data_IF_798022942442
#
_entry.id   IF_798022942442
#
_cell.length_a   1.000
_cell.length_b   1.000
_cell.length_c   1.000
_cell.angle_alpha   90.00
_cell.angle_beta   90.00
_cell.angle_gamma   90.00
#
_symmetry.space_group_name_H-M   'P 1'
#
loop_
_entity.id
_entity.type
_entity.pdbx_description
1 polymer ?
#
# COMPACT_ATOMS: atom_id res chain seq x y z
N UNK A 1 -24.26 -12.83 21.02
CA UNK A 1 -23.08 -12.65 20.18
C UNK A 1 -22.95 -11.05 19.89
N UNK A 2 -22.17 -10.25 19.30
CA UNK A 2 -22.29 -8.99 19.16
C UNK A 2 -22.71 -8.70 17.66
N UNK A 3 -23.77 -8.13 17.60
CA UNK A 3 -24.43 -7.69 16.31
C UNK A 3 -24.08 -6.04 15.77
N UNK A 4 -23.87 -6.52 14.26
CA UNK A 4 -23.27 -5.76 13.61
C UNK A 4 -24.34 -4.68 12.34
N UNK A 5 -23.99 -3.65 12.06
CA UNK A 5 -24.80 -3.63 11.03
C UNK A 5 -23.80 -3.59 9.17
N UNK A 6 -24.42 -3.41 8.32
CA UNK A 6 -23.95 -3.81 7.10
C UNK A 6 -23.52 -2.22 6.69
N UNK A 7 -24.78 -1.18 7.06
CA UNK A 7 -24.42 0.35 6.65
C UNK A 7 -23.16 0.82 7.33
N UNK A 8 -22.53 1.44 6.80
CA UNK A 8 -20.88 2.25 7.37
C UNK A 8 -21.83 3.37 7.85
N UNK A 9 -20.98 3.73 8.98
CA UNK A 9 -21.26 5.21 9.44
C UNK A 9 -20.26 6.18 8.88
N UNK A 10 -20.39 7.48 9.52
CA UNK A 10 -19.38 8.71 9.24
C UNK A 10 -18.05 8.47 9.54
N UNK A 11 -18.42 7.80 11.05
CA UNK A 11 -16.76 7.49 11.39
C UNK A 11 -16.12 6.19 10.89
N UNK A 12 -16.83 5.42 10.21
CA UNK A 12 -16.19 4.50 9.54
C UNK A 12 -15.30 4.57 8.06
N UNK A 13 -16.27 5.54 7.39
CA UNK A 13 -15.60 6.60 6.49
C UNK A 13 -14.48 7.24 6.67
N UNK A 14 -14.79 7.65 7.58
CA UNK A 14 -13.62 9.05 8.01
C UNK A 14 -12.41 8.29 8.64
N UNK A 15 -12.69 7.62 9.29
CA UNK A 15 -11.25 6.18 10.15
C UNK A 15 -10.78 5.97 8.76
N UNK A 16 -11.77 5.35 8.20
CA UNK A 16 -10.90 4.53 6.80
C UNK A 16 -10.03 5.40 5.63
N UNK A 17 -10.15 7.12 6.22
CA UNK A 17 -9.80 7.84 5.07
C UNK A 17 -8.68 8.19 5.90
N UNK A 18 -8.58 8.39 7.09
CA UNK A 18 -7.54 8.50 8.03
C UNK A 18 -6.43 7.12 8.07
N UNK A 19 -6.64 6.22 8.05
CA UNK A 19 -6.40 5.10 8.16
C UNK A 19 -4.96 4.77 6.11
N UNK A 20 -6.06 5.77 5.38
CA UNK A 20 -5.34 5.08 4.30
C UNK A 20 -4.37 6.60 4.31
N UNK A 21 -4.22 7.59 5.09
CA UNK A 21 -3.29 8.74 5.56
C UNK A 21 -2.21 8.46 6.23
N UNK A 22 -1.96 7.09 6.35
CA UNK A 22 -1.11 6.84 7.45
C UNK A 22 -1.97 6.97 8.92
N UNK A 23 -3.00 8.04 9.19
CA UNK A 23 -3.07 8.50 10.46
C UNK A 23 -3.89 7.47 11.23
N UNK A 24 -3.15 6.87 12.45
CA UNK A 24 -4.43 6.11 13.51
C UNK A 24 -4.17 4.64 12.30
N UNK A 25 -3.09 4.40 11.43
CA UNK A 25 -3.60 2.96 10.52
C UNK A 25 -3.47 1.40 11.36
N UNK A 26 -2.07 1.63 12.21
CA UNK A 26 -2.19 0.74 13.00
C UNK A 26 -2.66 -0.08 14.38
N UNK A 27 -3.72 1.06 14.50
CA UNK A 27 -4.77 1.12 15.93
C UNK A 27 -6.43 1.23 15.15
N UNK A 28 -6.71 1.24 13.80
CA UNK A 28 -7.65 0.73 13.07
C UNK A 28 -8.27 -0.44 13.07
N UNK A 29 -8.73 -0.86 14.10
CA UNK A 29 -9.07 -2.06 14.20
C UNK A 29 -10.18 -2.44 14.83
N UNK A 30 -10.41 -4.04 14.81
CA UNK A 30 -11.89 -4.51 15.40
C UNK A 30 -10.99 -5.98 16.46
N UNK A 31 -12.60 -6.10 17.63
CA UNK A 31 -11.96 -6.76 18.19
C UNK A 31 -12.05 -8.55 17.54
N UNK A 32 -11.29 -9.06 17.69
CA UNK A 32 -11.30 -10.65 17.39
C UNK A 32 -12.32 -11.08 17.72
N UNK A 33 -13.17 -11.84 17.00
CA UNK A 33 -14.16 -12.30 17.81
C UNK A 33 -15.35 -12.71 16.69
N UNK A 34 -16.45 -13.67 17.35
CA UNK A 34 -17.64 -13.89 16.13
C UNK A 34 -18.38 -12.82 16.25
N UNK A 35 -19.09 -12.05 15.42
CA UNK A 35 -20.42 -11.24 14.94
C UNK A 35 -21.48 -11.73 14.09
N UNK A 36 -22.64 -11.25 14.77
CA UNK A 36 -24.12 -11.67 13.82
C UNK A 36 -24.27 -9.99 12.70
N UNK A 37 -24.06 -10.22 11.36
CA UNK A 37 -24.47 -9.54 10.57
C UNK A 37 -25.98 -9.67 10.55
N UNK A 38 -27.54 -8.78 10.27
CA UNK A 38 -28.69 -9.04 10.35
C UNK A 38 -28.94 -10.18 11.26
N UNK A 39 -30.30 -10.87 11.10
CA UNK A 39 -30.90 -12.68 11.41
C UNK A 39 -30.13 -13.42 11.63
N UNK A 40 -28.91 -13.70 11.86
CA UNK A 40 -27.95 -14.61 11.51
C UNK A 40 -28.66 -15.97 12.74
N UNK A 41 -28.65 -17.03 12.20
CA UNK A 41 -29.42 -18.29 12.54
C UNK A 41 -28.35 -19.48 12.21
N UNK A 42 -28.38 -21.07 13.09
CA UNK A 42 -27.74 -21.94 12.91
C UNK A 42 -27.44 -22.14 11.10
N UNK A 43 -28.65 -21.56 10.21
CA UNK A 43 -28.07 -22.61 9.00
C UNK A 43 -27.44 -21.00 8.08
N UNK A 44 -27.13 -20.03 8.76
CA UNK A 44 -26.34 -18.90 7.79
C UNK A 44 -25.00 -19.12 7.63
N UNK A 45 -24.21 -18.58 6.75
CA UNK A 45 -23.03 -18.83 6.49
C UNK A 45 -21.82 -18.00 7.48
N UNK A 46 -21.18 -18.60 7.52
CA UNK A 46 -20.19 -17.95 8.07
C UNK A 46 -18.88 -17.19 7.32
N UNK A 47 -18.42 -16.54 7.26
CA UNK A 47 -17.69 -15.43 6.87
C UNK A 47 -16.52 -15.12 7.65
N UNK A 48 -14.95 -15.43 6.93
CA UNK A 48 -14.05 -15.32 7.90
C UNK A 48 -13.09 -13.91 7.27
N UNK A 49 -12.62 -13.50 8.15
CA UNK A 49 -12.21 -12.01 7.84
C UNK A 49 -11.03 -11.65 8.55
N UNK A 50 -10.22 -10.16 8.65
CA UNK A 50 -8.98 -10.05 9.13
C UNK A 50 -9.65 -8.67 10.21
N UNK A 51 -9.08 -8.89 11.50
CA UNK A 51 -9.32 -7.45 12.65
C UNK A 51 -9.16 -6.30 12.06
N UNK A 52 -8.22 -5.78 10.94
CA UNK A 52 -7.98 -4.25 10.21
C UNK A 52 -9.35 -4.10 10.12
N UNK A 53 -10.06 -2.96 10.40
CA UNK A 53 -11.27 -2.60 10.34
C UNK A 53 -11.46 -2.48 8.65
N UNK A 54 -11.04 -2.01 8.24
CA UNK A 54 -11.20 -1.73 6.62
C UNK A 54 -11.56 -2.98 5.72
N UNK A 55 -10.44 -4.00 5.95
CA UNK A 55 -11.40 -5.31 5.89
C UNK A 55 -12.88 -5.54 6.07
N UNK A 56 -12.73 -5.37 7.33
CA UNK A 56 -14.29 -6.11 8.01
C UNK A 56 -15.34 -5.10 7.71
N UNK A 57 -15.35 -3.49 7.59
CA UNK A 57 -16.01 -3.17 6.96
C UNK A 57 -15.84 -3.48 5.38
N UNK A 58 -15.46 -3.99 4.69
CA UNK A 58 -15.84 -4.21 3.28
C UNK A 58 -16.29 -5.75 3.07
N UNK A 59 -15.94 -6.56 4.19
CA UNK A 59 -16.92 -7.33 4.24
C UNK A 59 -18.59 -7.39 4.59
N UNK A 60 -18.78 -6.44 5.65
CA UNK A 60 -19.88 -6.17 6.52
C UNK A 60 -20.98 -5.56 5.26
N UNK A 61 -20.09 -4.76 4.65
CA UNK A 61 -20.98 -3.33 3.57
C UNK A 61 -21.11 -4.19 2.37
N UNK A 62 -20.53 -5.57 1.84
CA UNK A 62 -20.65 -6.04 0.94
C UNK A 62 -22.02 -6.88 0.97
N UNK A 63 -22.56 -7.51 2.14
CA UNK A 63 -23.56 -8.00 2.51
C UNK A 63 -24.71 -7.59 3.25
N UNK A 64 -24.81 -6.06 2.77
CA UNK A 64 -26.04 -5.69 2.82
C UNK A 64 -27.94 -6.18 2.69
N UNK A 65 -27.97 -6.14 3.48
CA UNK A 65 -29.47 -7.49 3.60
C UNK A 65 -29.57 -8.96 3.54
N UNK A 66 -28.01 -9.36 3.67
CA UNK A 66 -28.02 -11.03 4.26
C UNK A 66 -27.80 -11.08 5.75
N UNK A 67 -28.64 -12.20 6.16
CA UNK A 67 -27.99 -12.74 7.73
C UNK A 67 -26.65 -13.61 7.47
N UNK A 68 -25.57 -13.41 7.80
CA UNK A 68 -24.24 -13.91 8.41
C UNK A 68 -23.55 -13.77 9.30
N UNK A 69 -22.78 -15.24 10.08
CA UNK A 69 -21.77 -15.22 10.47
C UNK A 69 -20.47 -14.47 10.05
N UNK A 70 -19.61 -13.45 11.23
CA UNK A 70 -18.54 -13.17 10.87
C UNK A 70 -17.25 -13.24 11.85
N UNK A 71 -16.66 -14.24 11.17
CA UNK A 71 -15.67 -14.59 12.15
C UNK A 71 -14.33 -13.73 12.01
N UNK A 72 -13.58 -13.19 12.81
CA UNK A 72 -13.09 -12.33 12.96
C UNK A 72 -11.63 -12.61 13.71
N UNK A 73 -10.52 -12.78 12.74
CA UNK A 73 -9.02 -13.43 13.13
C UNK A 73 -8.54 -12.12 13.88
N UNK A 74 -7.63 -12.29 14.69
CA UNK A 74 -6.58 -11.35 15.28
C UNK A 74 -5.75 -11.59 14.28
N UNK A 75 -5.65 -10.50 13.40
CA UNK A 75 -4.25 -10.19 12.60
C UNK A 75 -3.55 -9.24 12.70
N UNK A 76 -3.29 -8.79 14.13
CA UNK A 76 -2.90 -7.55 14.54
C UNK A 76 -2.82 -6.05 13.50
N UNK A 77 -4.24 -6.20 13.32
CA UNK A 77 -4.84 -4.89 12.37
C UNK A 77 -3.94 -4.63 11.15
N UNK A 78 -3.52 -6.19 10.48
CA UNK A 78 -3.38 -6.38 9.10
C UNK A 78 -4.50 -7.04 8.30
N UNK A 79 -4.15 -6.45 6.27
CA UNK A 79 -5.10 -7.16 6.21
C UNK A 79 -5.34 -8.43 5.60
N UNK A 80 -6.00 -8.81 5.38
CA UNK A 80 -6.38 -10.19 5.20
C UNK A 80 -5.03 -11.01 4.38
N UNK A 81 -4.93 -10.02 2.73
CA UNK A 81 -3.52 -10.43 2.33
C UNK A 81 -2.10 -10.72 2.60
N UNK A 82 -2.26 -9.17 3.29
CA UNK A 82 -0.50 -9.02 4.36
C UNK A 82 -0.55 -9.54 5.07
N UNK A 83 -1.71 -10.17 6.05
CA UNK A 83 -1.74 -10.88 7.37
C UNK A 83 -1.25 -12.17 6.78
N UNK A 84 -1.94 -12.82 5.67
CA UNK A 84 -1.40 -14.37 5.46
C UNK A 84 -0.54 -14.72 5.11
N UNK A 85 0.08 -13.49 4.32
CA UNK A 85 1.96 -13.58 3.94
C UNK A 85 2.56 -13.80 5.15
N UNK A 86 2.46 -12.82 6.06
CA UNK A 86 3.10 -12.91 7.87
C UNK A 86 2.66 -13.63 8.25
N UNK A 87 1.52 -14.36 8.25
CA UNK A 87 1.27 -15.68 9.43
C UNK A 87 0.39 -15.49 10.51
N UNK A 88 -0.22 -14.65 10.40
CA UNK A 88 -1.21 -13.84 11.34
C UNK A 88 -2.73 -14.43 11.26
N UNK A 89 -2.40 -14.01 9.72
CA UNK A 89 -4.10 -14.82 9.07
C UNK A 89 -3.76 -16.35 9.07
N UNK A 90 -3.65 -17.03 9.91
CA UNK A 90 -3.22 -18.51 9.77
C UNK A 90 -4.25 -19.67 10.08
N UNK A 91 -3.78 -21.00 9.98
CA UNK A 91 -4.84 -21.84 9.93
C UNK A 91 -4.76 -22.17 12.05
N UNK A 92 -3.56 -21.45 12.92
CA UNK A 92 -3.76 -21.67 14.11
C UNK A 92 -4.67 -20.52 14.75
N UNK A 93 -4.61 -19.34 14.36
CA UNK A 93 -5.59 -18.51 14.57
C UNK A 93 -6.99 -18.68 14.04
N UNK A 94 -7.11 -19.19 12.92
CA UNK A 94 -8.62 -19.73 12.75
C UNK A 94 -9.20 -21.11 13.47
N UNK A 95 -8.00 -21.82 13.89
CA UNK A 95 -8.55 -22.72 14.97
C UNK A 95 -8.81 -22.31 16.19
N UNK A 96 -8.03 -21.39 16.56
CA UNK A 96 -8.15 -20.88 17.90
C UNK A 96 -9.86 -20.31 18.43
N UNK A 97 -9.93 -19.01 16.81
CA UNK A 97 -11.03 -18.35 16.40
C UNK A 97 -12.38 -19.47 17.02
N UNK A 98 -12.02 -20.30 15.92
CA UNK A 98 -13.42 -21.20 15.84
C UNK A 98 -13.59 -22.24 17.07
N UNK A 99 -12.55 -22.27 17.92
CA UNK A 99 -12.68 -23.25 19.55
C UNK A 99 -12.82 -22.15 20.42
N UNK A 100 -12.81 -20.89 20.45
CA UNK A 100 -12.93 -19.84 21.74
C UNK A 100 -14.57 -19.25 21.20
N UNK A 101 -14.65 -19.14 19.99
CA UNK A 101 -16.15 -18.73 18.93
C UNK A 101 -17.22 -19.09 20.03
N UNK A 102 -16.78 -20.98 20.10
CA UNK A 102 -17.75 -21.75 20.05
C UNK A 102 -18.68 -22.11 18.59
N UNK A 103 -17.97 -22.32 17.72
CA UNK A 103 -18.97 -22.00 16.76
C UNK A 103 -19.58 -22.77 16.24
N UNK A 104 -18.70 -24.02 16.58
CA UNK A 104 -19.70 -25.76 16.01
C UNK A 104 -21.06 -26.00 17.34
N UNK A 105 -21.13 -24.94 18.10
CA UNK A 105 -22.61 -24.81 18.50
C UNK A 105 -23.78 -23.46 18.63
N UNK A 106 -23.07 -22.73 17.53
CA UNK A 106 -23.70 -21.69 16.78
C UNK A 106 -24.21 -22.20 15.64
N UNK A 107 -23.50 -22.69 14.81
CA UNK A 107 -24.25 -22.80 13.52
C UNK A 107 -24.14 -24.74 13.35
N UNK A 108 -25.66 -25.24 12.18
CA UNK A 108 -25.88 -26.24 12.05
C UNK A 108 -25.05 -27.37 11.17
N UNK A 109 -24.05 -26.67 10.70
CA UNK A 109 -22.97 -26.82 9.87
C UNK A 109 -21.23 -26.85 9.78
N UNK A 110 -20.84 -27.36 8.84
CA UNK A 110 -18.74 -27.22 8.81
C UNK A 110 -18.62 -26.68 8.31
N UNK A 111 -19.15 -25.40 7.74
CA UNK A 111 -18.35 -24.82 6.41
C UNK A 111 -18.24 -23.47 6.82
N UNK A 112 -16.73 -23.03 6.18
CA UNK A 112 -16.22 -21.57 6.41
C UNK A 112 -15.56 -20.61 5.02
N UNK A 113 -16.51 -20.02 4.81
CA UNK A 113 -15.83 -18.95 3.66
C UNK A 113 -14.65 -18.18 3.89
N UNK A 114 -14.00 -18.48 3.70
CA UNK A 114 -12.30 -18.02 3.81
C UNK A 114 -12.08 -16.68 2.64
N UNK A 115 -11.95 -15.90 2.56
CA UNK A 115 -11.20 -14.49 1.51
C UNK A 115 -10.33 -15.76 0.55
N UNK A 116 -9.99 -15.97 -0.56
CA UNK A 116 -8.89 -16.21 -1.03
C UNK A 116 -7.43 -15.60 -0.72
N UNK A 117 -7.46 -14.72 -1.38
CA UNK A 117 -5.88 -13.99 -1.25
C UNK A 117 -5.81 -14.50 0.94
N UNK A 118 -6.53 -15.23 1.20
CA UNK A 118 -5.75 -15.79 2.62
C UNK A 118 -5.09 -17.15 2.83
N UNK A 119 -5.33 -17.91 1.40
CA UNK A 119 -5.03 -19.04 1.29
C UNK A 119 -3.32 -19.31 1.59
N UNK A 120 -2.35 -18.15 1.62
CA UNK A 120 -1.06 -18.78 1.88
C UNK A 120 -0.45 -18.79 3.15
N UNK A 121 -1.84 -18.40 4.02
CA UNK A 121 -1.27 -18.59 5.90
C UNK A 121 -2.47 -19.68 5.93
N UNK A 122 -3.67 -20.59 5.25
CA UNK A 122 -4.62 -21.35 5.92
C UNK A 122 -4.06 -22.55 4.96
N UNK A 123 -3.98 -23.84 6.09
CA UNK A 123 -4.35 -25.02 4.98
C UNK A 123 -5.24 -25.44 5.68
N UNK A 124 -6.50 -25.72 4.57
CA UNK A 124 -7.72 -26.19 4.84
C UNK A 124 -7.97 -28.27 5.09
N UNK A 125 -7.11 -28.87 4.86
CA UNK A 125 -6.57 -29.94 5.20
C UNK A 125 -6.28 -30.34 6.44
N UNK A 126 -5.69 -29.44 6.68
CA UNK A 126 -4.99 -29.17 8.45
C UNK A 126 -6.53 -29.10 9.13
N UNK A 127 -6.97 -27.87 8.79
CA UNK A 127 -8.10 -27.41 9.67
C UNK A 127 -9.29 -28.19 9.70
N UNK A 128 -9.65 -28.87 8.63
CA UNK A 128 -10.57 -29.79 8.54
C UNK A 128 -10.92 -31.35 9.52
N UNK A 129 -9.23 -31.38 9.01
CA UNK A 129 -8.81 -32.72 10.29
C UNK A 129 -8.93 -32.19 11.82
N UNK A 130 -9.01 -30.71 12.38
CA UNK A 130 -9.05 -30.35 13.53
C UNK A 130 -9.96 -30.27 14.11
N UNK A 131 -10.60 -29.46 13.52
CA UNK A 131 -11.54 -28.74 13.38
C UNK A 131 -12.78 -29.21 13.36
N UNK A 132 -13.13 -30.22 12.45
CA UNK A 132 -13.84 -30.91 11.53
C UNK A 132 -14.50 -29.82 10.02
N UNK A 133 -14.47 -28.47 10.02
CA UNK A 133 -15.08 -27.49 9.46
C UNK A 133 -13.97 -27.80 8.06
N UNK A 134 -14.88 -27.43 6.74
CA UNK A 134 -13.92 -27.31 5.46
C UNK A 134 -13.89 -25.44 4.80
N UNK A 135 -13.08 -25.47 4.41
CA UNK A 135 -12.55 -24.16 3.76
C UNK A 135 -13.64 -24.31 2.53
N UNK A 136 -14.37 -23.36 2.18
CA UNK A 136 -14.63 -22.80 0.92
C UNK A 136 -14.15 -21.44 0.86
N UNK A 137 -13.44 -21.59 -0.73
CA UNK A 137 -12.13 -20.46 -1.15
C UNK A 137 -13.59 -19.22 -1.49
N UNK A 138 -13.95 -18.26 -1.04
CA UNK A 138 -14.90 -17.48 -1.77
C UNK A 138 -14.04 -16.16 -2.45
N UNK A 139 -14.85 -15.43 -2.98
CA UNK A 139 -13.97 -14.43 -4.37
C UNK A 139 -13.09 -13.40 -3.68
N UNK A 140 -12.08 -12.98 -4.60
CA UNK A 140 -11.21 -12.03 -4.28
C UNK A 140 -11.38 -10.58 -3.59
N UNK A 141 -12.67 -10.31 -4.45
CA UNK A 141 -13.89 -8.92 -3.73
C UNK A 141 -14.70 -9.49 -3.06
N UNK A 142 -14.47 -8.77 -2.32
CA UNK A 142 -15.69 -9.07 -0.82
C UNK A 142 -17.42 -8.21 -1.79
N UNK A 143 -17.34 -7.72 -2.60
CA UNK A 143 -18.63 -7.23 -3.89
C UNK A 143 -19.02 -8.12 -4.49
N UNK A 144 -18.53 -9.00 -4.69
CA UNK A 144 -18.63 -10.29 -5.34
C UNK A 144 -19.41 -11.52 -4.89
N UNK A 145 -19.30 -11.02 -3.21
CA UNK A 145 -19.61 -12.51 -2.31
C UNK A 145 -21.57 -12.75 -2.09
N UNK A 146 -21.89 -11.26 -2.60
CA UNK A 146 -23.40 -11.82 -3.21
C UNK A 146 -24.03 -13.04 -4.13
N UNK A 147 -23.40 -12.53 -5.02
CA UNK A 147 -23.26 -13.40 -6.33
C UNK A 147 -22.60 -14.46 -6.09
N UNK A 148 -21.81 -14.97 -5.67
CA UNK A 148 -21.09 -16.02 -5.11
C UNK A 148 -21.64 -17.02 -4.10
N UNK A 149 -22.61 -16.31 -3.14
CA UNK A 149 -23.93 -16.92 -1.96
C UNK A 149 -25.04 -17.42 -3.19
N UNK A 150 -25.53 -16.69 -3.78
CA UNK A 150 -26.67 -17.37 -4.76
C UNK A 150 -26.13 -18.04 -5.86
N UNK A 151 -24.89 -18.54 -5.78
CA UNK A 151 -24.01 -19.44 -6.85
C UNK A 151 -23.97 -20.74 -6.01
N UNK A 152 -24.32 -21.20 -5.04
CA UNK A 152 -24.40 -22.15 -3.84
C UNK A 152 -22.87 -22.46 -3.76
N UNK A 153 -21.94 -21.04 -3.63
CA UNK A 153 -20.66 -20.94 -2.71
C UNK A 153 -19.43 -21.63 -4.11
N UNK A 154 -20.49 -21.55 -5.85
CA UNK A 154 -19.08 -21.87 -6.44
C UNK A 154 -18.74 -20.33 -7.43
N UNK A 155 -17.30 -20.02 -6.93
CA UNK A 155 -16.67 -18.73 -7.44
C UNK A 155 -16.33 -19.13 -8.83
N UNK A 156 -17.08 -17.96 -9.94
CA UNK A 156 -16.58 -17.37 -11.47
C UNK A 156 -15.31 -17.35 -11.63
N UNK A 157 -14.90 -17.82 -12.87
CA UNK A 157 -13.24 -17.34 -12.89
C UNK A 157 -13.13 -15.93 -12.95
N UNK A 158 -14.10 -14.68 -13.35
CA UNK A 158 -14.09 -13.48 -13.12
C UNK A 158 -13.92 -13.27 -11.56
N UNK A 159 -14.51 -14.10 -10.54
CA UNK A 159 -14.34 -14.07 -9.13
C UNK A 159 -13.07 -14.17 -8.41
N UNK A 160 -11.77 -14.96 -9.17
CA UNK A 160 -10.67 -15.31 -8.96
C UNK A 160 -9.84 -14.71 -9.31
N UNK A 161 -9.87 -13.46 -10.21
CA UNK A 161 -9.10 -12.29 -10.69
C UNK A 161 -9.15 -11.59 -10.31
N UNK A 162 -7.93 -10.77 -10.28
CA UNK A 162 -7.65 -8.85 -9.74
C UNK A 162 -7.47 -7.97 -10.70
N UNK A 163 -7.52 -7.15 -11.17
CA UNK A 163 -7.30 -6.32 -12.93
C UNK A 163 -6.65 -4.95 -12.59
N UNK A 164 -6.68 -4.74 -10.78
CA UNK A 164 -5.93 -3.28 -10.28
C UNK A 164 -6.13 -2.27 -11.14
N UNK A 165 -7.18 -1.71 -11.12
CA UNK A 165 -7.52 -0.36 -12.05
C UNK A 165 -6.77 1.17 -11.20
N UNK A 166 -6.94 1.93 -12.24
CA UNK A 166 -6.06 3.24 -11.85
C UNK A 166 -6.93 3.77 -10.42
N UNK A 167 -7.98 3.77 -10.42
CA UNK A 167 -8.82 4.14 -9.12
C UNK A 167 -8.04 3.33 -7.70
N UNK A 168 -8.18 1.93 -7.57
CA UNK A 168 -6.71 0.79 -7.02
C UNK A 168 -5.38 1.39 -6.70
N UNK A 169 -4.99 1.84 -7.44
CA UNK A 169 -3.56 2.47 -7.76
C UNK A 169 -3.80 3.60 -6.91
N UNK A 170 -4.08 4.70 -6.93
CA UNK A 170 -3.89 5.93 -6.60
C UNK A 170 -4.88 5.99 -5.72
N UNK A 171 -5.20 5.01 -5.05
CA UNK A 171 -6.17 5.12 -3.58
C UNK A 171 -4.87 4.54 -2.74
N UNK A 172 -3.43 4.27 -2.94
CA UNK A 172 -2.35 3.48 -2.16
C UNK A 172 -1.82 5.36 -1.98
N UNK A 173 -1.91 5.95 -2.82
CA UNK A 173 -0.74 7.23 -3.41
C UNK A 173 -0.68 8.40 -1.66
N UNK A 174 -2.21 8.15 -1.26
CA UNK A 174 -2.43 9.02 0.44
C UNK A 174 -0.99 8.35 1.23
N UNK A 175 -0.89 6.83 1.20
CA UNK A 175 -0.51 5.80 2.58
C UNK A 175 1.31 6.65 2.08
N UNK A 176 1.56 6.21 0.41
CA UNK A 176 2.61 6.44 0.19
C UNK A 176 3.27 7.94 0.38
N UNK A 177 2.94 9.08 0.29
CA UNK A 177 3.09 9.94 0.23
C UNK A 177 3.25 10.23 1.89
N UNK A 178 2.27 9.93 2.70
CA UNK A 178 2.14 10.35 4.17
C UNK A 178 3.75 9.69 5.09
N UNK A 179 4.11 8.57 3.81
CA UNK A 179 5.46 7.40 4.43
C UNK A 179 6.76 8.02 4.30
N UNK A 180 6.41 8.83 2.77
CA UNK A 180 7.86 9.79 2.32
C UNK A 180 7.74 11.22 2.99
N UNK A 181 6.63 12.15 3.54
CA UNK A 181 6.89 13.27 3.78
C UNK A 181 7.85 13.61 4.76
N UNK A 182 7.80 13.04 6.15
CA UNK A 182 8.81 13.40 7.10
C UNK A 182 10.46 12.80 6.61
N UNK A 183 10.80 12.08 5.65
CA UNK A 183 12.38 12.24 5.09
C UNK A 183 12.47 12.97 4.14
N UNK A 184 11.25 13.20 3.00
CA UNK A 184 11.33 13.99 2.00
C UNK A 184 11.39 15.76 2.67
N UNK A 185 10.38 16.03 3.98
CA UNK A 185 11.17 17.43 4.27
C UNK A 185 12.29 17.31 5.12
N UNK A 186 12.55 16.32 5.80
CA UNK A 186 14.19 16.74 6.09
C UNK A 186 15.39 16.93 4.80
N UNK A 187 15.57 15.84 3.82
CA UNK A 187 16.46 16.30 2.80
C UNK A 187 16.06 17.70 2.16
N UNK A 188 14.68 17.81 2.10
CA UNK A 188 14.24 19.10 1.73
C UNK A 188 15.00 20.36 2.19
N UNK A 189 14.86 20.60 3.78
CA UNK A 189 15.32 21.40 4.94
C UNK A 189 17.11 21.20 4.78
N UNK A 190 17.49 19.95 4.28
CA UNK A 190 19.06 19.70 4.08
C UNK A 190 19.54 20.28 3.52
N UNK A 191 19.46 20.02 2.16
CA UNK A 191 19.16 21.15 0.99
C UNK A 191 18.91 22.34 1.06
N UNK A 192 17.93 22.73 1.38
CA UNK A 192 17.85 24.44 1.50
C UNK A 192 18.83 24.82 2.24
N UNK A 193 19.17 24.28 3.31
CA UNK A 193 20.42 25.09 4.32
C UNK A 193 21.82 24.77 3.46
N UNK A 194 21.89 23.47 2.67
CA UNK A 194 23.21 24.02 1.89
C UNK A 194 23.17 24.61 0.60
N UNK A 195 22.59 24.68 0.42
CA UNK A 195 22.23 25.71 -0.72
C UNK A 195 22.66 27.32 -0.39
N UNK A 196 22.34 27.44 0.49
CA UNK A 196 22.90 28.61 1.46
C UNK A 196 24.41 28.59 1.40
N UNK A 197 25.31 27.41 1.62
CA UNK A 197 26.46 27.45 1.67
C UNK A 197 27.18 27.59 0.14
N UNK A 198 28.42 27.77 -0.35
CA UNK A 198 29.43 27.58 -0.89
C UNK A 198 29.27 29.13 -2.24
N UNK A 199 28.78 29.72 -2.61
CA UNK A 199 28.33 30.39 -3.39
C UNK A 199 28.91 31.71 -3.20
N UNK A 200 29.03 32.71 -4.32
CA UNK A 200 30.07 34.43 -4.34
C UNK A 200 28.66 34.90 -3.22
N UNK A 201 27.58 34.36 -3.32
CA UNK A 201 26.22 35.39 -2.63
C UNK A 201 25.95 35.71 -1.27
N UNK A 202 25.11 36.10 -0.46
CA UNK A 202 24.84 36.03 0.56
C UNK A 202 23.93 34.54 0.73
N UNK A 203 24.16 34.24 2.22
CA UNK A 203 23.24 32.99 2.33
C UNK A 203 22.03 33.12 1.89
N UNK A 204 21.22 34.03 2.75
CA UNK A 204 20.03 33.76 2.75
C UNK A 204 19.01 33.94 1.13
N UNK A 205 19.55 34.91 0.57
CA UNK A 205 19.35 34.96 -1.26
C UNK A 205 19.87 33.55 -1.80
N UNK A 206 20.83 32.93 -1.27
CA UNK A 206 20.99 31.57 -2.12
C UNK A 206 19.85 30.43 -1.65
N UNK A 207 19.78 30.37 -0.49
CA UNK A 207 18.89 29.56 0.38
C UNK A 207 17.31 29.95 -0.38
N UNK A 208 16.70 31.17 -0.30
CA UNK A 208 15.57 31.26 -1.48
C UNK A 208 15.65 31.24 -2.71
N UNK A 209 16.63 30.87 -3.39
CA UNK A 209 16.77 31.44 -5.13
C UNK A 209 16.90 29.64 -5.24
N UNK A 210 18.14 29.00 -4.82
CA UNK A 210 18.53 27.81 -5.12
C UNK A 210 17.72 26.67 -4.07
N UNK A 211 17.47 27.30 -2.85
CA UNK A 211 16.90 26.16 -2.11
C UNK A 211 15.51 25.85 -2.64
N UNK A 212 14.80 26.69 -3.34
CA UNK A 212 13.75 26.62 -3.63
C UNK A 212 13.18 25.49 -4.41
N UNK A 213 14.35 25.43 -5.78
CA UNK A 213 14.87 24.25 -6.98
C UNK A 213 15.09 23.17 -6.10
N UNK A 214 16.01 23.22 -5.43
CA UNK A 214 16.31 22.07 -4.38
C UNK A 214 15.07 21.06 -4.12
N UNK A 215 13.81 21.83 -3.32
CA UNK A 215 13.08 21.80 -2.43
C UNK A 215 12.25 20.67 -3.65
N UNK A 216 11.71 21.69 -4.62
CA UNK A 216 11.18 20.94 -5.96
C UNK A 216 11.97 19.86 -6.59
N UNK A 217 12.85 19.89 -6.59
CA UNK A 217 13.52 18.74 -7.12
C UNK A 217 13.30 17.57 -6.46
N UNK A 218 13.41 17.52 -4.82
CA UNK A 218 13.24 16.55 -3.90
C UNK A 218 11.94 15.73 -4.07
N UNK A 219 11.24 17.09 -4.02
CA UNK A 219 9.39 16.71 -4.00
C UNK A 219 8.81 16.17 -5.59
N UNK A 220 9.85 16.35 -6.74
CA UNK A 220 9.40 15.19 -7.71
C UNK A 220 10.37 14.63 -8.04
N UNK A 221 11.15 14.15 -7.61
CA UNK A 221 11.52 12.55 -7.21
C UNK A 221 10.59 11.87 -5.77
N UNK A 222 10.02 12.55 -5.09
CA UNK A 222 8.63 11.90 -4.68
C UNK A 222 7.33 11.62 -5.09
N UNK A 223 6.47 12.50 -5.85
CA UNK A 223 6.25 12.77 -7.07
C UNK A 223 5.74 11.34 -7.85
N UNK A 224 7.52 11.32 -8.47
CA UNK A 224 7.70 10.04 -9.28
C UNK A 224 7.59 9.00 -8.84
N UNK A 225 8.20 8.80 -8.09
CA UNK A 225 8.02 7.56 -7.02
C UNK A 225 7.09 7.32 -6.59
N UNK A 226 5.77 7.90 -5.89
CA UNK A 226 4.40 7.85 -5.34
C UNK A 226 3.62 7.92 -6.13
N UNK A 227 3.04 9.11 -7.10
CA UNK A 227 2.19 9.52 -7.73
C UNK A 227 1.98 8.60 -9.01
N UNK A 228 3.22 8.96 -9.61
CA UNK A 228 3.35 9.12 -11.28
C UNK A 228 3.63 7.08 -11.48
N UNK A 229 4.18 6.42 -10.76
CA UNK A 229 4.41 5.54 -10.40
C UNK A 229 3.26 4.47 -10.28
N UNK A 230 2.58 5.07 -9.03
CA UNK A 230 1.12 4.68 -9.50
C UNK A 230 -0.09 4.36 -10.21
N UNK A 231 0.15 6.36 -10.83
CA UNK A 231 -0.83 6.26 -12.38
C UNK A 231 -0.08 5.94 -13.35
N UNK A 232 1.06 5.56 -13.62
CA UNK A 232 1.34 5.09 -14.99
C UNK A 232 1.86 3.81 -15.07
N UNK A 233 1.79 3.05 -13.94
CA UNK A 233 2.34 1.49 -13.39
C UNK A 233 2.32 0.65 -14.66
N UNK A 234 1.44 0.38 -15.71
CA UNK A 234 0.94 -0.46 -17.21
C UNK A 234 2.03 -0.29 -17.82
N UNK A 235 1.96 1.15 -17.91
CA UNK A 235 2.35 1.90 -19.16
C UNK A 235 4.62 2.35 -19.25
N UNK A 236 4.74 2.36 -17.54
CA UNK A 236 5.82 2.74 -17.44
C UNK A 236 6.78 1.29 -17.67
N UNK A 237 7.74 1.81 -18.84
CA UNK A 237 8.76 0.32 -19.42
C UNK A 237 9.60 -0.15 -18.27
N UNK A 238 9.70 -1.87 -18.80
CA UNK A 238 10.13 -2.57 -17.76
C UNK A 238 9.43 -3.07 -16.83
N UNK A 239 9.81 -4.68 -16.13
CA UNK A 239 9.09 -5.38 -15.21
C UNK A 239 9.39 -5.11 -14.13
N UNK A 240 11.26 -4.61 -13.60
CA UNK A 240 10.98 -3.85 -11.94
C UNK A 240 10.36 -2.89 -11.93
N UNK A 241 10.10 -2.57 -10.63
CA UNK A 241 9.00 -1.49 -9.69
C UNK A 241 10.57 -0.50 -9.63
N UNK A 242 11.70 -0.58 -9.64
CA UNK A 242 12.64 0.31 -10.01
C UNK A 242 13.16 0.72 -10.86
N UNK A 243 12.96 0.28 -11.76
CA UNK A 243 12.60 0.45 -13.11
C UNK A 243 11.48 1.44 -13.75
N UNK A 244 10.35 1.42 -13.27
CA UNK A 244 8.99 1.94 -13.47
C UNK A 244 9.37 3.14 -12.44
N UNK A 245 9.82 3.19 -11.62
CA UNK A 245 9.99 4.28 -10.37
C UNK A 245 10.97 5.20 -10.70
N UNK A 246 12.52 4.93 -11.82
CA UNK A 246 12.91 5.57 -12.30
C UNK A 246 12.48 6.39 -13.39
N UNK A 247 11.71 5.48 -14.69
CA UNK A 247 11.28 6.40 -15.46
C UNK A 247 10.22 7.22 -15.16
N UNK A 248 9.44 6.90 -13.96
CA UNK A 248 8.67 8.31 -13.57
C UNK A 248 9.30 9.36 -12.75
N UNK A 249 10.85 8.83 -12.27
CA UNK A 249 11.59 10.02 -11.60
C UNK A 249 12.09 11.31 -12.79
N UNK A 250 12.67 10.54 -14.02
CA UNK A 250 12.97 11.18 -14.88
C UNK A 250 12.02 11.92 -15.46
N UNK A 251 10.87 11.52 -15.99
CA UNK A 251 9.60 12.25 -16.35
C UNK A 251 9.62 13.50 -15.30
N UNK A 252 9.06 13.51 -13.92
CA UNK A 252 8.86 13.99 -12.78
C UNK A 252 9.96 15.26 -12.67
N UNK A 253 11.17 14.78 -12.96
CA UNK A 253 12.61 15.89 -13.44
C UNK A 253 12.64 16.78 -14.05
N UNK A 254 12.49 15.67 -15.85
CA UNK A 254 12.44 16.94 -16.85
C UNK A 254 11.50 17.64 -16.86
N UNK A 255 9.94 17.37 -16.30
CA UNK A 255 8.88 18.44 -16.27
C UNK A 255 9.58 19.62 -15.36
N UNK A 256 9.88 19.14 -14.65
CA UNK A 256 10.43 20.34 -13.69
C UNK A 256 11.50 21.27 -14.13
N UNK A 257 12.11 21.26 -14.61
CA UNK A 257 13.51 21.67 -15.66
C UNK A 257 12.81 22.33 -16.94
N UNK A 258 11.89 21.76 -17.63
CA UNK A 258 11.10 22.73 -18.52
C UNK A 258 10.41 23.85 -17.92
N UNK A 259 9.84 23.18 -16.88
CA UNK A 259 8.98 24.71 -15.72
C UNK A 259 10.04 25.32 -15.07
N UNK A 260 11.24 25.36 -14.70
CA UNK A 260 12.48 25.85 -13.92
C UNK A 260 11.90 27.30 -13.99
N UNK A 261 11.55 27.57 -15.02
CA UNK A 261 11.14 29.17 -14.37
C UNK A 261 9.94 30.06 -14.04
N UNK A 262 9.26 29.01 -13.92
CA UNK A 262 7.89 28.98 -13.40
C UNK A 262 8.39 29.10 -11.91
N UNK A 263 9.19 28.05 -10.99
CA UNK A 263 9.40 27.76 -9.79
C UNK A 263 10.89 28.40 -9.47
N UNK A 264 11.81 28.89 -9.72
CA UNK A 264 12.80 29.88 -9.77
C UNK A 264 13.36 30.42 -10.85
N UNK A 265 12.69 31.98 -10.90
CA UNK A 265 12.62 32.49 -12.21
C UNK A 265 14.20 33.13 -12.59
N UNK A 266 14.94 33.17 -11.33
CA UNK A 266 16.09 33.57 -10.92
C UNK A 266 17.62 32.49 -11.00
N UNK A 267 17.26 31.53 -10.97
CA UNK A 267 17.83 30.57 -10.93
C UNK A 267 18.30 29.87 -12.21
N UNK A 268 19.78 29.86 -12.53
CA UNK A 268 19.92 29.67 -13.61
C UNK A 268 21.00 28.15 -13.27
N UNK A 269 20.18 27.32 -13.81
CA UNK A 269 20.13 25.29 -13.54
C UNK A 269 21.63 25.36 -14.73
N UNK A 270 22.85 25.03 -13.85
CA UNK A 270 24.19 24.90 -15.03
C UNK A 270 23.88 22.78 -15.20
N UNK A 271 24.40 22.40 -16.52
CA UNK A 271 24.08 21.43 -17.00
C UNK A 271 24.77 20.26 -16.06
N UNK A 272 25.51 20.62 -15.31
CA UNK A 272 26.21 19.26 -14.05
C UNK A 272 24.81 19.54 -12.63
N UNK A 273 24.88 20.56 -12.77
CA UNK A 273 23.31 20.90 -11.41
C UNK A 273 22.69 20.24 -11.95
N UNK A 274 22.22 20.17 -13.13
CA UNK A 274 21.05 19.33 -13.48
C UNK A 274 21.13 18.29 -13.78
N UNK A 275 22.40 17.49 -14.04
CA UNK A 275 22.83 16.12 -13.91
C UNK A 275 22.36 15.26 -12.37
N UNK A 276 22.73 16.47 -11.55
CA UNK A 276 23.21 16.01 -10.58
C UNK A 276 21.75 15.74 -9.60
N UNK A 277 20.67 16.69 -10.20
CA UNK A 277 19.63 16.40 -9.56
C UNK A 277 18.74 15.35 -10.08
N UNK A 278 18.96 15.07 -11.37
CA UNK A 278 18.50 14.35 -12.46
C UNK A 278 18.58 12.94 -11.57
N UNK A 279 19.86 12.84 -10.98
CA UNK A 279 20.30 11.21 -10.84
C UNK A 279 19.70 11.17 -8.92
N UNK A 280 19.71 12.22 -8.42
CA UNK A 280 19.32 12.37 -7.07
C UNK A 280 17.86 11.91 -7.37
N UNK A 281 16.95 12.48 -7.90
CA UNK A 281 15.34 12.50 -8.16
C UNK A 281 14.70 11.10 -8.69
N UNK A 282 15.75 10.72 -9.39
CA UNK A 282 15.59 9.60 -10.42
C UNK A 282 15.98 8.63 -9.37
N UNK A 283 16.92 8.37 -8.07
CA UNK A 283 17.08 7.40 -7.12
C UNK A 283 15.88 7.22 -6.19
N UNK A 284 15.55 8.73 -5.61
CA UNK A 284 14.48 8.57 -5.12
C UNK A 284 13.24 8.12 -5.54
N UNK A 285 12.67 8.39 -6.71
CA UNK A 285 11.53 8.20 -7.15
C UNK A 285 11.51 6.38 -7.61
N UNK A 286 12.63 5.96 -7.99
CA UNK A 286 13.23 4.52 -7.99
C UNK A 286 12.92 4.00 -6.90
N UNK A 287 13.98 4.02 -5.89
CA UNK A 287 13.12 3.51 -4.20
C UNK A 287 11.62 3.60 -3.93
N UNK A 288 11.50 4.55 -3.93
CA UNK A 288 9.91 4.60 -3.63
C UNK A 288 9.19 3.95 -4.19
N UNK A 289 9.32 3.88 -5.85
CA UNK A 289 8.25 3.22 -6.73
C UNK A 289 8.32 1.82 -6.38
N UNK A 290 9.52 1.10 -5.88
CA UNK A 290 9.34 -0.26 -5.08
C UNK A 290 8.42 -0.73 -4.21
N UNK A 291 8.00 0.01 -3.42
CA UNK A 291 6.49 0.34 -2.22
C UNK A 291 5.76 -0.52 -2.83
N UNK A 292 5.00 -0.07 -4.17
CA UNK A 292 4.51 -1.02 -5.24
C UNK A 292 4.21 -2.65 -4.98
N UNK A 293 5.58 -3.01 -5.09
CA UNK A 293 5.99 -4.36 -4.55
C UNK A 293 4.93 -5.73 -4.10
N UNK A 294 4.68 -4.51 -2.83
CA UNK A 294 3.96 -5.55 -1.64
C UNK A 294 2.15 -4.83 -1.79
N UNK A 295 2.10 -4.38 -2.66
CA UNK A 295 0.27 -4.07 -3.14
C UNK A 295 -0.05 -4.07 -4.49
N UNK A 296 0.65 -5.03 -5.10
CA UNK A 296 0.41 -5.38 -6.90
C UNK A 296 0.46 -6.51 -6.86
N UNK A 297 -0.45 -7.17 -8.04
CA UNK A 297 -0.58 -8.58 -8.23
C UNK A 297 0.50 -8.99 -9.09
N UNK A 298 2.04 -8.04 -9.40
CA UNK A 298 2.72 -7.79 -10.18
C UNK A 298 3.94 -9.29 -10.02
N UNK A 299 4.34 -8.84 -8.56
CA UNK A 299 5.25 -9.65 -8.46
C UNK A 299 5.25 -10.78 -7.41
N UNK A 300 6.62 -11.90 -7.11
CA UNK A 300 6.54 -13.11 -6.37
C UNK A 300 7.27 -12.21 -5.23
N UNK A 301 7.73 -13.16 -3.92
CA UNK A 301 8.09 -12.62 -2.94
C UNK A 301 9.71 -13.01 -2.99
N UNK A 302 10.61 -13.86 -3.96
CA UNK A 302 11.23 -14.32 -4.45
C UNK A 302 11.81 -13.25 -5.38
N UNK A 303 11.11 -12.92 -6.68
CA UNK A 303 11.03 -11.52 -7.19
C UNK A 303 11.66 -10.15 -6.94
N UNK A 304 10.91 -9.95 -5.79
CA UNK A 304 10.78 -8.44 -4.90
C UNK A 304 12.23 -8.75 -3.91
N UNK A 305 12.67 -9.91 -3.44
CA UNK A 305 14.11 -9.78 -3.19
C UNK A 305 15.31 -9.90 -4.11
N UNK A 306 15.09 -10.34 -5.15
CA UNK A 306 15.99 -10.05 -6.17
C UNK A 306 16.10 -8.49 -6.45
N UNK A 307 15.02 -8.26 -6.85
CA UNK A 307 14.80 -6.91 -7.40
C UNK A 307 15.90 -5.96 -5.92
N UNK A 308 15.33 -5.92 -5.29
CA UNK A 308 15.79 -5.03 -3.95
C UNK A 308 17.52 -5.66 -3.74
N UNK A 309 18.14 -6.40 -4.27
CA UNK A 309 19.63 -6.62 -3.79
C UNK A 309 20.16 -5.85 -5.27
N UNK A 310 19.39 -6.32 -5.76
CA UNK A 310 20.22 -5.54 -7.41
C UNK A 310 19.98 -3.77 -6.89
N UNK A 311 19.11 -3.57 -6.82
CA UNK A 311 18.40 -1.75 -7.07
C UNK A 311 18.64 -1.07 -6.07
N UNK A 312 18.49 -1.77 -4.84
CA UNK A 312 19.39 -0.55 -3.48
C UNK A 312 20.23 -0.05 -3.68
N UNK A 313 21.52 -0.91 -4.12
CA UNK A 313 22.83 -0.34 -3.57
C UNK A 313 23.20 0.72 -5.29
N UNK A 314 22.57 0.70 -6.27
CA UNK A 314 22.28 1.32 -7.58
C UNK A 314 22.05 2.61 -7.46
N UNK A 315 20.93 2.49 -6.45
CA UNK A 315 20.07 3.70 -6.30
C UNK A 315 20.73 4.52 -5.49
N UNK A 316 21.57 4.00 -4.25
CA UNK A 316 22.36 4.61 -3.17
C UNK A 316 23.53 5.09 -3.95
N UNK A 317 24.05 4.87 -4.83
CA UNK A 317 25.33 4.74 -5.51
C UNK A 317 25.25 5.92 -6.79
N UNK A 318 23.77 5.62 -7.13
CA UNK A 318 23.43 6.94 -7.89
C UNK A 318 22.93 8.91 -7.14
N UNK A 319 22.24 8.12 -5.82
CA UNK A 319 22.22 9.15 -5.01
C UNK A 319 23.37 9.96 -4.81
N UNK A 320 24.45 9.21 -4.29
CA UNK A 320 25.51 9.76 -3.67
C UNK A 320 26.88 10.23 -4.91
N UNK A 321 26.36 9.80 -5.88
CA UNK A 321 27.45 10.26 -7.01
C UNK A 321 26.78 11.76 -7.32
N UNK A 322 24.57 12.00 -7.55
CA UNK A 322 23.91 12.90 -7.65
C UNK A 322 24.58 14.09 -6.72
N UNK A 323 24.76 13.56 -5.19
CA UNK A 323 25.39 14.56 -4.80
C UNK A 323 26.56 14.84 -4.48
N UNK A 324 27.35 14.34 -5.03
CA UNK A 324 28.82 14.54 -5.17
C UNK A 324 29.28 15.77 -6.28
N UNK A 325 28.26 15.71 -7.36
CA UNK A 325 28.22 15.87 -8.65
C UNK A 325 27.51 17.76 -8.27
N UNK A 326 26.51 17.77 -7.46
CA UNK A 326 25.87 18.92 -6.85
C UNK A 326 26.81 19.56 -6.27
N UNK A 327 27.52 18.87 -5.00
CA UNK A 327 28.81 20.14 -4.42
C UNK A 327 29.46 20.15 -4.84
N UNK A 328 30.16 19.52 -6.06
CA UNK A 328 31.10 20.41 -7.18
C UNK A 328 30.37 21.65 -8.07
N UNK A 329 28.97 21.30 -8.43
CA UNK A 329 28.95 22.63 -9.28
C UNK A 329 28.76 23.70 -8.43
N UNK A 330 28.79 23.53 -6.68
CA UNK A 330 28.40 24.20 -6.04
C UNK A 330 30.03 25.28 -5.30
N UNK A 331 30.83 24.37 -5.70
CA UNK A 331 32.14 24.81 -4.74
C UNK A 331 33.31 25.05 -6.02
N UNK A 332 32.89 24.87 -6.85
CA UNK A 332 34.02 24.55 -7.85
C UNK A 332 33.34 25.47 -9.33
N UNK A 333 32.74 25.76 -9.60
CA UNK A 333 32.02 26.52 -10.94
C UNK A 333 30.98 27.62 -9.73
#
# INVERSE_FOLDING_TARGET
MPQVEARLGLSDRFGSWLARCNIGRFSHVVDAGLYALGEAGADSPVLVTANYKMSFDRLRSALAGRACWLLVLDTKGINVWCAAGKGTFSTLELYDRLTHSRLAEVVAHRQLIVPQLGAPGIDGLALKKHSGFEVIWGPVRARDLPAFLDNNCVATPAMRCKDFPLAERLALVPVEVSQAAGKALLLIGIFMLLSGLGGEGAFWPAVREMGVFAAWAVAAGVIGGTVLTAALLPWLPGRAFSLKGMWAGIFSFLSLVAGHGLVAPQHMISGLEAGAWLLMSTAISSWLGMNFTGSSTYTSRSGVRFEMRRAIPLQAGAFAAGLLCWLAARFWL
#
